data_IF_084806787529
#
_entry.id   IF_084806787529
#
_cell.length_a   1.000
_cell.length_b   1.000
_cell.length_c   1.000
_cell.angle_alpha   90.00
_cell.angle_beta   90.00
_cell.angle_gamma   90.00
#
_symmetry.space_group_name_H-M   'P 1'
#
loop_
_entity.id
_entity.type
_entity.pdbx_description
1 polymer ?
#
# COMPACT_ATOMS: atom_id res chain seq x y z
N UNK A 1 26.37 17.41 22.21
CA UNK A 1 25.61 17.69 21.19
C UNK A 1 24.44 17.29 21.29
N UNK A 2 23.25 17.19 21.18
CA UNK A 2 22.11 16.04 20.93
C UNK A 2 22.16 15.35 19.87
N UNK A 3 21.39 14.34 19.45
CA UNK A 3 20.86 13.61 18.20
C UNK A 3 20.40 15.00 17.24
N UNK A 4 20.65 14.61 15.73
CA UNK A 4 20.19 15.62 14.75
C UNK A 4 19.60 14.74 13.84
N UNK A 5 18.49 15.51 13.36
CA UNK A 5 17.33 14.57 12.47
C UNK A 5 17.46 15.57 11.09
N UNK A 6 18.37 15.08 10.14
CA UNK A 6 18.75 15.44 8.75
C UNK A 6 17.14 15.88 8.28
N UNK A 7 16.75 16.79 7.25
CA UNK A 7 15.61 16.27 6.55
C UNK A 7 16.27 16.17 5.02
N UNK A 8 15.03 15.51 4.24
CA UNK A 8 15.48 15.08 3.26
C UNK A 8 13.92 15.09 2.27
N UNK A 9 14.37 15.00 1.03
CA UNK A 9 13.16 15.12 -0.02
C UNK A 9 12.68 13.79 -0.30
N UNK A 10 11.39 13.83 -0.06
CA UNK A 10 10.06 12.67 -0.44
C UNK A 10 9.71 13.15 -2.07
N UNK A 11 8.76 12.14 -2.92
CA UNK A 11 8.56 12.11 -3.74
C UNK A 11 6.60 11.37 -3.43
N UNK A 12 5.92 11.83 -3.87
CA UNK A 12 4.49 10.88 -4.35
C UNK A 12 3.92 11.45 -6.21
N UNK A 13 4.21 9.89 -6.79
CA UNK A 13 3.90 9.60 -7.85
C UNK A 13 2.69 9.73 -8.37
N UNK A 14 1.94 10.40 -9.48
CA UNK A 14 0.52 10.86 -9.61
C UNK A 14 1.21 10.39 -11.36
N UNK A 15 0.36 9.18 -11.55
CA UNK A 15 0.79 8.62 -13.28
C UNK A 15 -0.25 7.67 -13.42
N UNK A 16 -0.62 7.47 -14.65
CA UNK A 16 -1.08 6.66 -15.37
C UNK A 16 -0.14 5.06 -15.26
N UNK A 17 -0.91 3.85 -15.48
CA UNK A 17 0.04 3.39 -15.88
C UNK A 17 -0.29 2.84 -17.37
N UNK A 18 0.97 1.81 -18.38
CA UNK A 18 0.50 1.77 -19.50
C UNK A 18 -0.33 0.20 -19.52
N UNK A 19 -1.54 0.71 -19.54
CA UNK A 19 -3.36 -0.20 -19.04
C UNK A 19 -2.88 -1.27 -19.37
N UNK A 20 -2.93 -2.32 -18.37
CA UNK A 20 -2.78 -4.16 -19.32
C UNK A 20 -1.36 -4.18 -19.34
N UNK A 21 -0.28 -3.42 -19.84
CA UNK A 21 1.08 -3.69 -20.13
C UNK A 21 1.80 -3.66 -19.10
N UNK A 22 2.51 -5.03 -18.93
CA UNK A 22 3.34 -4.84 -17.50
C UNK A 22 5.16 -4.26 -17.83
N UNK A 23 5.33 -5.12 -18.74
CA UNK A 23 6.93 -4.67 -19.42
C UNK A 23 6.72 -2.91 -19.62
N UNK A 24 5.76 -2.34 -20.47
CA UNK A 24 6.06 -0.99 -20.83
C UNK A 24 5.66 -0.12 -19.47
N UNK A 25 4.75 -0.56 -18.29
CA UNK A 25 4.36 -0.14 -17.11
C UNK A 25 5.94 0.26 -16.12
N UNK A 26 6.47 -1.41 -16.07
CA UNK A 26 7.76 -1.23 -16.22
C UNK A 26 8.80 -0.83 -16.33
N UNK A 27 8.61 -0.11 -17.40
CA UNK A 27 9.84 0.99 -17.96
C UNK A 27 9.68 2.39 -17.51
N UNK A 28 8.35 2.35 -17.30
CA UNK A 28 7.54 3.58 -17.29
C UNK A 28 7.77 4.08 -15.83
N UNK A 29 7.97 3.15 -15.37
CA UNK A 29 7.90 3.38 -13.15
C UNK A 29 9.25 3.37 -13.06
N UNK A 30 9.99 2.88 -13.97
CA UNK A 30 11.95 3.00 -13.56
C UNK A 30 12.02 4.27 -14.09
N UNK A 31 11.81 4.84 -15.24
CA UNK A 31 11.77 6.07 -15.62
C UNK A 31 11.45 7.02 -14.67
N UNK A 32 10.38 7.30 -14.04
CA UNK A 32 9.88 7.92 -12.98
C UNK A 32 10.90 7.71 -11.74
N UNK A 33 11.08 6.52 -11.29
CA UNK A 33 11.98 6.57 -10.07
C UNK A 33 12.83 6.93 -10.61
N UNK A 34 13.60 6.86 -11.58
CA UNK A 34 14.96 7.99 -11.64
C UNK A 34 15.08 9.01 -11.62
N UNK A 35 13.87 9.42 -12.48
CA UNK A 35 13.49 10.87 -12.47
C UNK A 35 13.32 12.01 -10.75
N UNK A 36 12.81 11.22 -10.12
CA UNK A 36 12.67 11.42 -8.86
C UNK A 36 13.73 11.52 -7.89
N UNK A 37 14.66 10.14 -8.30
CA UNK A 37 15.88 10.14 -7.32
C UNK A 37 16.62 11.28 -8.12
N UNK A 38 16.95 11.52 -9.10
CA UNK A 38 17.59 12.89 -9.55
C UNK A 38 17.13 14.13 -9.18
N UNK A 39 15.99 14.51 -8.58
CA UNK A 39 15.33 15.37 -7.52
C UNK A 39 15.78 15.38 -5.79
N UNK A 40 16.62 14.02 -5.54
CA UNK A 40 16.86 13.70 -4.47
C UNK A 40 15.76 13.15 -3.48
N UNK A 41 14.73 13.17 -4.17
CA UNK A 41 14.15 11.96 -3.39
C UNK A 41 14.35 10.62 -2.61
N UNK A 42 14.40 10.43 -1.22
CA UNK A 42 14.73 9.35 -0.61
C UNK A 42 13.71 8.26 -0.10
N UNK A 43 12.37 8.98 -0.53
CA UNK A 43 11.56 7.81 -0.72
C UNK A 43 10.19 8.34 -1.72
N UNK A 44 9.63 7.09 -2.42
CA UNK A 44 9.04 7.24 -3.92
C UNK A 44 7.94 6.56 -3.51
N UNK A 45 6.42 7.06 -3.32
CA UNK A 45 5.71 5.97 -3.26
C UNK A 45 4.88 6.35 -4.72
N UNK A 46 4.45 5.49 -5.10
CA UNK A 46 3.56 4.94 -6.85
C UNK A 46 2.30 4.70 -6.22
N UNK A 47 0.90 5.04 -7.28
CA UNK A 47 -0.30 4.29 -6.92
C UNK A 47 -0.46 2.69 -6.25
N UNK A 48 -1.71 2.89 -5.87
CA UNK A 48 -2.53 1.27 -6.11
C UNK A 48 -2.34 0.61 -7.45
N UNK A 49 -1.74 -0.79 -7.35
CA UNK A 49 -1.87 -1.55 -8.17
C UNK A 49 -1.09 -1.56 -9.99
N UNK A 50 -0.71 -0.61 -9.74
CA UNK A 50 0.57 0.68 -10.57
C UNK A 50 0.45 0.05 -11.80
N UNK A 51 1.43 -1.34 -11.83
CA UNK A 51 2.03 -2.57 -12.29
C UNK A 51 0.97 -3.38 -12.71
N UNK A 52 0.28 -3.95 -13.74
CA UNK A 52 -0.55 -2.92 -14.36
C UNK A 52 -1.52 -2.27 -14.92
N UNK A 53 -1.99 -1.77 -13.70
CA UNK A 53 -2.99 -1.22 -13.47
C UNK A 53 -4.37 -1.34 -12.84
N UNK A 54 -4.78 -0.75 -11.79
CA UNK A 54 -5.96 -1.04 -11.46
C UNK A 54 -7.39 -1.57 -12.10
N UNK A 55 -8.36 -2.68 -11.15
CA UNK A 55 -8.91 -3.57 -12.13
C UNK A 55 -10.38 -2.58 -12.27
N UNK A 56 -10.25 -1.63 -12.85
CA UNK A 56 -11.53 -0.27 -12.94
C UNK A 56 -12.70 -0.74 -13.35
N UNK A 57 -13.11 -1.80 -14.44
CA UNK A 57 -13.81 -2.19 -15.39
C UNK A 57 -15.45 -2.33 -15.14
N UNK A 58 -14.86 -3.40 -13.43
CA UNK A 58 -16.04 -3.54 -12.48
C UNK A 58 -17.35 -2.35 -12.66
N UNK A 59 -16.91 -1.24 -12.20
CA UNK A 59 -17.37 -0.24 -12.29
C UNK A 59 -18.50 0.56 -13.28
N UNK A 60 -17.92 -0.23 -14.72
CA UNK A 60 -18.38 0.24 -15.61
C UNK A 60 -18.89 -1.01 -16.41
N UNK A 61 -18.88 -2.25 -16.23
CA UNK A 61 -18.83 -3.61 -17.32
C UNK A 61 -19.50 -4.45 -16.16
N UNK A 62 -20.57 -5.34 -16.75
CA UNK A 62 -21.33 -6.67 -16.37
C UNK A 62 -19.92 -7.23 -16.12
N UNK A 63 -19.92 -8.01 -14.32
CA UNK A 63 -19.28 -8.45 -14.09
C UNK A 63 -18.69 -10.07 -15.14
N UNK A 64 -19.95 -10.43 -15.75
CA UNK A 64 -19.91 -12.47 -16.04
C UNK A 64 -18.66 -11.39 -17.41
N UNK A 65 -18.73 -10.14 -18.49
CA UNK A 65 -18.20 -9.99 -19.24
C UNK A 65 -16.82 -9.33 -18.85
N UNK A 66 -16.15 -9.36 -17.68
CA UNK A 66 -15.00 -8.72 -17.63
C UNK A 66 -13.47 -9.92 -17.51
N UNK A 67 -14.61 -11.62 -17.15
CA UNK A 67 -13.58 -12.65 -17.53
C UNK A 67 -11.99 -12.29 -18.33
N UNK A 68 -12.24 -11.51 -19.82
CA UNK A 68 -11.05 -11.58 -20.39
C UNK A 68 -9.71 -10.52 -20.11
N UNK A 69 -10.68 -9.84 -19.32
CA UNK A 69 -9.75 -8.65 -18.61
C UNK A 69 -9.16 -8.90 -17.68
N UNK A 70 -9.45 -9.37 -17.07
CA UNK A 70 -9.25 -10.14 -15.04
C UNK A 70 -8.32 -11.79 -16.22
N UNK A 71 -8.18 -12.08 -17.30
CA UNK A 71 -7.17 -12.86 -17.54
C UNK A 71 -6.15 -12.17 -18.11
N UNK A 72 -6.44 -11.16 -18.88
CA UNK A 72 -5.18 -10.10 -18.91
C UNK A 72 -4.43 -9.56 -17.93
N UNK A 73 -4.90 -8.96 -16.82
CA UNK A 73 -4.68 -8.90 -15.68
C UNK A 73 -4.00 -9.61 -14.92
N UNK A 74 -4.18 -11.05 -15.14
CA UNK A 74 -3.49 -12.15 -14.83
C UNK A 74 -2.31 -12.42 -15.35
N UNK A 75 -2.19 -12.19 -16.83
CA UNK A 75 -0.67 -12.56 -17.23
C UNK A 75 0.14 -11.53 -17.31
N UNK A 76 -0.61 -9.80 -17.55
CA UNK A 76 0.63 -9.06 -16.96
C UNK A 76 0.52 -8.86 -15.20
N UNK A 77 0.61 -9.69 -14.62
CA UNK A 77 0.55 -9.54 -13.03
C UNK A 77 2.21 -10.20 -12.71
N UNK A 78 2.47 -9.35 -11.39
CA UNK A 78 4.01 -9.37 -11.28
C UNK A 78 4.00 -10.48 -10.11
N UNK A 79 5.07 -11.26 -10.58
CA UNK A 79 5.68 -12.78 -9.42
C UNK A 79 6.66 -11.99 -8.77
N UNK A 80 6.45 -12.05 -7.33
CA UNK A 80 7.99 -11.14 -6.65
C UNK A 80 8.54 -12.78 -5.82
N UNK A 81 9.54 -12.85 -6.24
CA UNK A 81 10.73 -12.14 -7.25
C UNK A 81 10.17 -12.19 -8.66
N UNK A 82 10.72 -11.38 -9.71
CA UNK A 82 10.69 -11.80 -10.65
C UNK A 82 11.87 -10.75 -11.70
N UNK A 83 11.74 -10.70 -12.76
CA UNK A 83 12.53 -10.01 -13.70
C UNK A 83 11.90 -8.69 -13.62
N UNK A 84 10.54 -8.29 -13.36
CA UNK A 84 9.76 -7.14 -13.26
C UNK A 84 10.68 -6.54 -11.86
N UNK A 85 10.27 -7.43 -10.84
CA UNK A 85 11.11 -6.73 -9.44
C UNK A 85 12.79 -6.49 -9.44
N UNK A 86 13.08 -7.42 -10.31
CA UNK A 86 14.84 -6.62 -10.56
C UNK A 86 14.82 -5.95 -11.52
N UNK A 87 14.45 -5.35 -12.05
CA UNK A 87 14.13 -3.63 -12.90
C UNK A 87 14.09 -2.94 -12.21
N UNK A 88 12.89 -2.69 -11.17
CA UNK A 88 12.19 -1.88 -10.28
C UNK A 88 14.10 -1.70 -9.06
N UNK A 89 14.31 -2.95 -8.45
CA UNK A 89 15.55 -2.89 -7.90
C UNK A 89 16.64 -1.97 -8.65
N UNK A 90 17.06 -2.17 -9.48
CA UNK A 90 18.18 -1.64 -10.35
C UNK A 90 17.95 -0.32 -10.29
N UNK A 91 16.72 -0.12 -10.73
CA UNK A 91 16.26 1.67 -10.87
C UNK A 91 15.99 2.59 -9.37
N UNK A 92 15.61 2.10 -8.27
CA UNK A 92 15.86 2.17 -6.73
C UNK A 92 17.11 2.20 -6.41
N UNK A 93 18.37 1.14 -6.92
CA UNK A 93 20.00 2.06 -6.42
C UNK A 93 19.75 2.45 -6.99
N UNK A 94 20.08 2.91 -8.38
CA UNK A 94 20.60 4.19 -9.65
C UNK A 94 20.29 5.59 -8.52
N UNK A 95 18.38 5.77 -8.11
CA UNK A 95 17.89 6.59 -7.59
C UNK A 95 18.64 6.86 -6.31
N UNK A 96 19.08 5.73 -5.75
CA UNK A 96 19.28 5.95 -3.76
C UNK A 96 18.01 5.86 -2.89
N UNK A 97 16.76 5.44 -3.48
CA UNK A 97 15.71 6.20 -3.10
C UNK A 97 15.14 5.04 -2.93
N UNK A 98 14.48 4.50 -1.21
CA UNK A 98 13.74 4.05 -1.09
C UNK A 98 12.15 3.64 -1.80
N UNK A 99 11.40 2.54 -2.94
CA UNK A 99 10.73 2.85 -3.69
C UNK A 99 9.61 2.01 -3.00
N UNK A 100 8.07 2.42 -2.76
CA UNK A 100 7.31 2.14 -2.45
C UNK A 100 6.05 1.83 -3.52
N UNK A 101 6.17 0.60 -4.40
CA UNK A 101 5.19 0.14 -5.58
C UNK A 101 3.82 -0.50 -5.74
N UNK A 102 3.26 0.01 -6.34
CA UNK A 102 1.64 -0.81 -6.12
C UNK A 102 1.61 -1.89 -7.61
N UNK A 103 1.71 -2.68 -6.55
CA UNK A 103 1.51 -4.22 -8.15
C UNK A 103 0.28 -4.93 -7.80
N UNK A 104 0.11 -5.60 -9.11
CA UNK A 104 -0.81 -6.56 -8.81
C UNK A 104 -0.08 -8.20 -9.15
N UNK A 105 0.07 -8.77 -7.55
CA UNK A 105 0.81 -9.72 -7.18
C UNK A 105 0.41 -11.27 -7.88
N UNK A 106 1.16 -11.95 -8.61
CA UNK A 106 0.52 -13.48 -8.63
C UNK A 106 0.76 -13.96 -7.68
N UNK A 107 -0.16 -15.16 -7.28
CA UNK A 107 0.50 -15.94 -6.08
C UNK A 107 1.29 -16.92 -6.99
N UNK A 108 2.62 -17.50 -6.79
CA UNK A 108 3.63 -18.26 -7.34
C UNK A 108 2.59 -19.67 -7.36
N UNK A 109 2.73 -20.56 -8.25
CA UNK A 109 2.07 -21.88 -8.80
C UNK A 109 0.58 -21.98 -8.48
N UNK A 110 -0.28 -20.55 -8.72
CA UNK A 110 -1.47 -21.05 -9.03
C UNK A 110 -1.65 -20.27 -10.39
N UNK A 111 -2.94 -20.61 -10.74
CA UNK A 111 -3.35 -20.11 -12.13
C UNK A 111 -4.78 -19.24 -11.67
N UNK A 112 -4.61 -18.15 -11.26
CA UNK A 112 -6.07 -17.06 -10.82
C UNK A 112 -5.83 -16.68 -9.69
N UNK A 113 -4.58 -16.47 -9.07
CA UNK A 113 -5.08 -15.93 -7.77
C UNK A 113 -3.91 -14.81 -7.95
N UNK A 114 -4.60 -13.79 -7.06
CA UNK A 114 -3.71 -12.44 -7.46
C UNK A 114 -4.12 -11.50 -6.14
N UNK A 115 -3.07 -10.68 -6.00
CA UNK A 115 -3.54 -9.80 -4.66
C UNK A 115 -3.06 -8.48 -5.12
N UNK A 116 -3.47 -7.55 -4.43
CA UNK A 116 -3.06 -5.85 -4.19
C UNK A 116 -1.82 -5.58 -3.68
N UNK A 117 -0.92 -5.38 -4.02
CA UNK A 117 0.38 -5.36 -3.10
C UNK A 117 1.22 -3.76 -3.43
N UNK A 118 1.76 -3.42 -2.08
CA UNK A 118 2.46 -2.38 -2.02
C UNK A 118 3.27 -3.42 -2.18
N UNK A 119 5.03 -3.27 -2.77
CA UNK A 119 6.40 -4.01 -2.71
C UNK A 119 7.44 -2.87 -2.37
N UNK A 120 8.17 -3.16 -1.39
CA UNK A 120 8.96 -2.11 -0.70
C UNK A 120 10.36 -2.58 -1.11
N UNK A 121 10.89 -1.67 -1.80
CA UNK A 121 12.31 -1.58 -2.38
C UNK A 121 13.45 -0.78 -1.69
N UNK A 122 14.52 -0.65 -1.12
CA UNK A 122 15.60 -0.34 -0.45
C UNK A 122 16.41 0.80 -1.69
N UNK A 123 16.85 1.52 -1.10
CA UNK A 123 17.93 2.46 -1.81
C UNK A 123 19.19 1.48 -2.29
N UNK A 124 19.31 0.64 -1.53
CA UNK A 124 20.65 -0.58 -1.83
C UNK A 124 20.25 -1.66 -3.18
N UNK A 125 18.74 -1.27 -3.98
CA UNK A 125 17.79 -2.23 -4.64
C UNK A 125 17.66 -3.47 -4.32
N UNK A 126 17.29 -3.39 -2.49
CA UNK A 126 17.11 -4.78 -2.44
C UNK A 126 15.69 -4.99 -1.69
N UNK A 127 14.29 -5.65 -2.24
CA UNK A 127 13.28 -5.73 -1.63
C UNK A 127 13.38 -6.23 -0.27
N UNK A 128 12.40 -4.72 0.24
CA UNK A 128 12.23 -5.08 2.21
C UNK A 128 11.79 -5.85 2.36
N UNK A 129 10.75 -6.22 1.96
CA UNK A 129 9.64 -6.87 1.92
C UNK A 129 7.85 -5.69 1.43
N UNK A 130 6.99 -6.70 0.80
CA UNK A 130 5.37 -6.27 0.59
C UNK A 130 4.70 -6.26 1.84
N UNK A 131 3.88 -5.40 1.47
CA UNK A 131 2.19 -5.33 2.49
C UNK A 131 1.47 -5.73 1.07
N UNK A 132 0.77 -7.00 1.33
CA UNK A 132 -1.09 -7.25 0.69
C UNK A 132 -2.16 -7.06 1.17
N UNK A 133 -2.99 -5.90 0.64
CA UNK A 133 -4.15 -5.63 1.10
C UNK A 133 -4.86 -6.66 1.68
N UNK A 134 -4.85 -5.80 2.49
CA UNK A 134 -5.69 -7.38 4.02
C UNK A 134 -6.82 -7.87 3.58
N UNK A 135 -8.07 -6.78 3.02
CA UNK A 135 -9.35 -6.80 2.76
C UNK A 135 -9.71 -6.12 1.51
N UNK A 136 -9.61 -6.71 0.15
CA UNK A 136 -9.94 -6.44 -0.77
C UNK A 136 -11.39 -5.13 -1.29
N UNK A 137 -11.52 -3.91 -1.37
CA UNK A 137 -12.58 -3.25 -1.83
C UNK A 137 -13.66 -3.63 -2.58
N UNK A 138 -14.93 -3.13 -2.03
CA UNK A 138 -15.84 -3.66 -3.11
C UNK A 138 -15.68 -4.84 -3.96
N UNK A 139 -15.98 -4.32 -5.00
CA UNK A 139 -16.32 -5.08 -6.71
C UNK A 139 -14.55 -5.75 -6.56
N UNK A 140 -13.28 -5.11 -5.86
CA UNK A 140 -12.11 -5.24 -6.42
C UNK A 140 -11.92 -7.43 -5.46
N UNK A 141 -13.06 -7.33 -4.93
CA UNK A 141 -12.98 -8.89 -4.15
C UNK A 141 -13.55 -9.62 -5.63
N UNK A 142 -13.08 -9.47 -6.86
CA UNK A 142 -13.59 -10.49 -7.90
C UNK A 142 -12.48 -10.63 -8.78
N UNK A 143 -11.51 -10.04 -8.08
CA UNK A 143 -9.87 -10.03 -8.83
C UNK A 143 -9.08 -10.34 -7.41
N UNK A 144 -9.28 -9.60 -6.91
CA UNK A 144 -7.55 -9.92 -5.65
C UNK A 144 -8.13 -11.08 -4.28
N UNK A 145 -7.37 -11.40 -3.91
CA UNK A 145 -7.89 -12.55 -2.65
C UNK A 145 -7.52 -11.43 -1.77
N UNK A 146 -8.15 -11.82 -0.28
CA UNK A 146 -7.35 -11.35 0.70
C UNK A 146 -6.24 -11.16 1.26
N UNK A 147 -5.22 -10.32 1.79
CA UNK A 147 -4.02 -10.68 2.63
C UNK A 147 -3.73 -10.99 3.73
N UNK A 148 -3.05 -11.59 4.87
CA UNK A 148 -2.67 -11.38 5.83
C UNK A 148 -2.20 -10.89 6.72
N UNK A 149 -2.00 -10.33 8.09
CA UNK A 149 -0.65 -9.30 9.05
C UNK A 149 0.26 -9.75 9.02
N UNK A 150 0.35 -11.24 8.37
CA UNK A 150 2.00 -11.10 8.44
C UNK A 150 3.11 -10.02 7.78
N UNK A 151 2.02 -9.50 6.48
CA UNK A 151 2.96 -8.31 5.72
C UNK A 151 2.53 -7.05 6.31
N UNK A 152 2.12 -7.00 7.50
CA UNK A 152 1.60 -5.55 7.61
C UNK A 152 2.51 -5.16 8.98
N UNK A 153 3.95 -4.56 8.16
CA UNK A 153 4.84 -3.83 8.67
C UNK A 153 5.52 -2.88 8.44
N UNK A 154 6.40 -2.16 9.22
CA UNK A 154 7.25 -1.55 8.79
C UNK A 154 8.91 -1.66 8.17
N UNK A 155 9.37 -1.08 7.85
CA UNK A 155 10.63 -1.28 7.01
C UNK A 155 11.84 0.35 7.91
N UNK A 156 12.73 -0.37 8.32
CA UNK A 156 13.52 0.49 9.13
C UNK A 156 14.60 0.58 7.34
N UNK A 157 14.33 2.35 7.53
CA UNK A 157 15.57 2.88 6.23
C UNK A 157 16.26 3.82 6.62
N UNK A 158 17.33 4.27 6.10
CA UNK A 158 18.57 5.61 6.66
C UNK A 158 17.69 7.04 6.99
N UNK A 159 16.35 6.78 6.56
CA UNK A 159 15.33 8.43 6.93
C UNK A 159 14.63 8.29 7.65
N UNK A 160 13.93 7.50 8.37
CA UNK A 160 13.20 6.76 9.39
C UNK A 160 12.48 5.92 9.04
N UNK A 161 11.96 4.85 9.54
CA UNK A 161 11.08 3.73 9.50
C UNK A 161 9.58 4.07 8.31
N UNK A 162 9.79 3.49 7.34
CA UNK A 162 8.74 3.78 6.44
C UNK A 162 7.29 2.49 6.23
N UNK A 163 6.20 2.86 6.63
CA UNK A 163 5.37 1.85 6.04
C UNK A 163 4.37 2.00 4.65
N UNK A 164 3.11 1.36 4.59
CA UNK A 164 2.19 1.91 4.00
C UNK A 164 0.65 1.03 3.91
N UNK A 165 -0.55 1.81 3.77
CA UNK A 165 -1.50 1.15 3.34
C UNK A 165 -2.04 1.20 2.06
N UNK A 166 -2.74 0.24 1.40
CA UNK A 166 -3.74 0.73 0.31
C UNK A 166 -5.06 1.26 0.47
N UNK A 167 -5.59 2.96 -0.48
CA UNK A 167 -6.92 2.38 -0.37
C UNK A 167 -7.36 2.55 0.93
N UNK A 168 -8.48 2.01 0.72
CA UNK A 168 -9.55 1.93 2.41
C UNK A 168 -8.88 1.34 3.46
N UNK A 169 -7.80 0.74 3.35
CA UNK A 169 -7.29 0.57 4.37
C UNK A 169 -6.97 1.26 5.58
N UNK A 170 -6.60 2.55 5.13
CA UNK A 170 -6.45 4.13 5.35
C UNK A 170 -6.91 4.75 6.18
N UNK A 171 -8.74 4.08 6.49
CA UNK A 171 -9.20 3.92 7.23
C UNK A 171 -9.85 3.27 8.11
N UNK A 172 -9.11 1.96 8.23
CA UNK A 172 -8.62 1.26 9.46
C UNK A 172 -8.33 1.40 11.04
N UNK A 173 -9.19 1.60 11.74
CA UNK A 173 -7.91 2.35 13.16
C UNK A 173 -7.33 1.10 13.54
N UNK A 174 -7.12 0.22 13.22
CA UNK A 174 -6.77 -1.36 13.90
C UNK A 174 -5.54 -1.14 12.93
N UNK A 175 -5.43 -1.08 11.62
CA UNK A 175 -4.42 -1.37 10.60
C UNK A 175 -3.15 0.23 10.67
N UNK A 176 -4.03 1.36 11.10
CA UNK A 176 -3.29 2.11 11.50
C UNK A 176 -2.40 2.37 12.57
N UNK A 177 -3.10 2.25 13.82
CA UNK A 177 -2.49 1.58 15.10
C UNK A 177 -1.45 0.65 14.72
N UNK A 178 -1.61 -0.59 14.24
CA UNK A 178 -0.87 -1.35 13.90
C UNK A 178 0.54 -1.06 13.41
N UNK A 179 0.08 -0.44 12.34
CA UNK A 179 1.92 0.41 11.84
C UNK A 179 2.63 1.72 12.98
N UNK A 180 1.82 2.45 13.12
CA UNK A 180 2.37 3.45 14.27
C UNK A 180 2.86 2.97 15.19
N UNK A 181 2.24 1.83 16.09
CA UNK A 181 2.91 1.06 17.16
C UNK A 181 4.13 0.25 17.40
N UNK A 182 4.73 -0.23 15.61
CA UNK A 182 5.73 -0.25 15.54
C UNK A 182 6.85 0.81 14.95
N UNK A 183 6.00 1.81 15.23
CA UNK A 183 6.95 3.25 14.70
C UNK A 183 7.34 3.89 13.92
N UNK A 184 6.12 3.82 12.59
CA UNK A 184 5.97 4.49 11.65
C UNK A 184 6.10 6.28 12.05
N UNK A 185 7.08 6.22 10.70
CA UNK A 185 7.61 7.60 10.31
C UNK A 185 6.93 8.33 9.26
N UNK A 186 7.06 7.63 8.10
CA UNK A 186 6.68 7.91 6.94
C UNK A 186 5.81 6.66 6.49
N UNK A 187 4.73 7.54 6.10
CA UNK A 187 3.63 6.62 5.56
C UNK A 187 3.43 6.35 4.17
N UNK A 188 3.47 5.36 3.59
CA UNK A 188 2.94 5.45 1.76
C UNK A 188 1.72 5.44 1.74
N UNK A 189 0.65 5.60 1.57
CA UNK A 189 -1.06 6.03 0.62
C UNK A 189 -1.15 5.62 -0.48
N UNK A 190 -1.17 4.65 -1.15
CA UNK A 190 -1.63 4.14 -2.08
C UNK A 190 -3.14 3.98 -2.84
N UNK A 191 -3.26 4.99 -3.96
CA UNK A 191 -4.79 4.96 -4.05
C UNK A 191 -4.62 4.76 -5.80
N UNK A 192 -5.76 4.10 -5.96
CA UNK A 192 -6.34 4.13 -7.42
C UNK A 192 -6.72 5.19 -8.07
N UNK A 193 -7.14 5.48 -9.71
CA UNK A 193 -7.35 7.05 -9.93
C UNK A 193 -9.02 7.32 -9.33
N UNK A 194 -9.72 8.60 -9.18
CA UNK A 194 -11.02 8.27 -9.18
C UNK A 194 -11.43 9.45 -9.94
N UNK A 195 -12.49 8.87 -10.31
CA UNK A 195 -13.30 9.75 -11.04
C UNK A 195 -13.77 11.14 -10.53
N UNK A 196 -14.09 11.07 -9.40
CA UNK A 196 -15.49 11.92 -8.83
C UNK A 196 -14.51 13.20 -7.56
N UNK A 197 -15.02 14.06 -7.26
CA UNK A 197 -14.90 15.22 -6.48
C UNK A 197 -15.22 14.32 -4.81
N UNK A 198 -16.22 14.02 -4.42
CA UNK A 198 -16.48 13.06 -4.01
C UNK A 198 -15.42 11.85 -3.37
N UNK A 199 -15.06 11.27 -3.83
CA UNK A 199 -14.03 10.07 -3.48
C UNK A 199 -12.40 11.09 -3.46
N UNK A 200 -12.27 11.75 -4.16
CA UNK A 200 -11.29 12.76 -3.93
C UNK A 200 -11.10 13.36 -2.42
N UNK A 201 -12.07 13.47 -1.50
CA UNK A 201 -12.55 14.31 -0.24
C UNK A 201 -12.58 13.00 0.22
N UNK A 202 -12.51 11.80 0.48
CA UNK A 202 -12.35 10.87 0.90
C UNK A 202 -11.20 10.51 1.63
N UNK A 203 -9.60 10.40 0.21
CA UNK A 203 -8.85 10.35 0.26
C UNK A 203 -8.14 11.72 1.20
N UNK A 204 -8.52 12.84 1.54
CA UNK A 204 -8.08 13.87 2.21
C UNK A 204 -7.92 13.84 3.47
N UNK A 205 -9.46 13.73 4.03
CA UNK A 205 -9.99 13.39 5.06
C UNK A 205 -8.90 12.08 5.70
N UNK A 206 -8.55 11.07 5.07
CA UNK A 206 -8.07 9.84 5.28
C UNK A 206 -6.58 10.11 5.94
N UNK A 207 -5.82 10.58 4.84
CA UNK A 207 -4.51 10.93 4.92
C UNK A 207 -4.08 12.26 6.00
N UNK A 208 -4.92 13.13 5.78
CA UNK A 208 -4.62 14.46 6.54
C UNK A 208 -5.20 13.77 8.01
N UNK A 209 -5.64 12.78 8.10
CA UNK A 209 -6.25 12.47 9.68
C UNK A 209 -5.15 11.25 10.20
N UNK A 210 -4.79 10.64 9.07
CA UNK A 210 -3.89 9.52 9.78
C UNK A 210 -2.04 10.37 9.43
N UNK A 211 -2.16 11.44 9.18
CA UNK A 211 -0.97 12.57 9.56
C UNK A 211 -0.96 12.77 10.72
N UNK A 212 -1.76 13.22 10.90
CA UNK A 212 -2.51 14.03 12.55
C UNK A 212 -2.45 13.13 13.84
N UNK A 213 -3.02 12.26 13.51
CA UNK A 213 -2.99 11.06 14.64
C UNK A 213 -2.11 10.41 14.73
N UNK A 214 -0.76 10.05 14.17
CA UNK A 214 0.01 9.38 14.28
C UNK A 214 1.09 10.51 13.99
N UNK A 215 1.33 11.27 14.07
CA UNK A 215 1.83 12.44 13.97
C UNK A 215 3.29 12.21 13.44
N UNK A 216 2.96 11.80 11.69
CA UNK A 216 4.23 11.14 10.96
C UNK A 216 3.68 12.28 9.43
N UNK A 217 4.48 11.61 8.71
CA UNK A 217 4.59 12.45 6.85
C UNK A 217 3.88 11.30 6.57
N UNK A 218 2.93 11.92 5.81
CA UNK A 218 2.23 11.03 4.75
C UNK A 218 2.34 11.37 3.33
N UNK A 219 2.77 10.22 2.06
CA UNK A 219 2.90 10.11 1.11
C UNK A 219 2.02 9.89 -0.19
N UNK A 220 0.90 10.47 -0.14
CA UNK A 220 -0.44 10.08 -1.15
C UNK A 220 -0.37 10.01 -2.22
N UNK A 221 0.05 8.91 -3.08
CA UNK A 221 -0.11 8.44 -4.37
C UNK A 221 -1.13 7.92 -5.20
N UNK A 222 -1.89 8.90 -5.87
CA UNK A 222 -2.50 8.20 -7.16
C UNK A 222 -2.80 8.14 -8.47
N UNK A 223 -3.19 7.08 -8.80
CA UNK A 223 -3.61 7.10 -10.25
C UNK A 223 -3.62 8.25 -11.13
N UNK A 224 -3.73 7.75 -12.42
CA UNK A 224 -4.27 8.78 -13.05
C UNK A 224 -5.15 8.30 -14.62
N UNK A 225 -6.52 8.42 -14.99
CA UNK A 225 -7.27 7.81 -15.97
C UNK A 225 -6.21 8.47 -17.25
N UNK A 226 -5.72 7.52 -18.35
CA UNK A 226 -5.15 7.83 -19.53
C UNK A 226 -6.49 7.80 -20.39
N UNK A 227 -6.33 7.99 -21.85
CA UNK A 227 -7.39 8.07 -22.62
C UNK A 227 -7.16 6.37 -23.39
N UNK A 228 -6.42 5.57 -23.29
CA UNK A 228 -6.57 4.01 -23.84
C UNK A 228 -6.92 3.35 -22.81
N UNK A 229 -7.45 3.93 -21.66
CA UNK A 229 -8.01 3.24 -20.17
C UNK A 229 -8.78 4.03 -20.53
N UNK A 230 -9.49 4.18 -20.71
CA UNK A 230 -11.26 5.15 -20.76
C UNK A 230 -11.93 4.45 -22.40
N UNK A 231 -10.62 4.22 -23.52
CA UNK A 231 -11.48 3.47 -24.60
C UNK A 231 -11.17 2.36 -24.26
N UNK A 232 -10.86 1.72 -23.35
CA UNK A 232 -10.56 0.28 -22.83
C UNK A 232 -12.12 0.08 -22.16
N UNK A 233 -12.39 0.74 -21.07
CA UNK A 233 -13.54 0.79 -20.28
C UNK A 233 -14.56 1.25 -20.01
N UNK A 234 -14.29 1.92 -20.62
CA UNK A 234 -15.99 2.87 -21.29
C UNK A 234 -16.71 2.25 -23.01
N UNK A 235 -17.96 1.48 -22.42
CA UNK A 235 -18.56 0.77 -23.66
C UNK A 235 -19.51 2.22 -23.94
N UNK A 236 -20.10 3.43 -23.50
CA UNK A 236 -20.83 4.42 -23.36
C UNK A 236 -20.36 5.56 -23.79
N UNK A 237 -21.46 6.54 -23.98
CA UNK A 237 -20.53 8.08 -23.89
C UNK A 237 -20.34 8.59 -22.65
N UNK A 238 -21.63 8.19 -22.05
CA UNK A 238 -22.52 8.61 -20.73
C UNK A 238 -21.01 8.19 -19.69
N UNK A 239 -20.46 6.69 -19.88
CA UNK A 239 -19.61 6.25 -19.19
C UNK A 239 -18.54 6.91 -18.95
N UNK A 240 -17.88 7.46 -20.61
CA UNK A 240 -16.63 8.05 -20.86
C UNK A 240 -16.82 9.96 -20.36
N UNK A 241 -18.01 10.10 -20.10
CA UNK A 241 -18.30 11.50 -19.56
C UNK A 241 -17.82 11.33 -17.68
N UNK A 242 -18.59 10.05 -17.99
CA UNK A 242 -18.29 9.59 -16.10
C UNK A 242 -16.65 9.60 -15.77
N UNK A 243 -15.89 9.17 -16.36
CA UNK A 243 -14.37 9.18 -16.47
C UNK A 243 -13.60 10.29 -16.89
N UNK A 244 -14.23 11.92 -17.92
CA UNK A 244 -13.78 12.64 -18.05
C UNK A 244 -12.45 13.57 -17.54
N UNK A 245 -12.55 13.38 -16.35
CA UNK A 245 -11.30 13.84 -15.11
C UNK A 245 -10.45 13.33 -14.53
N UNK A 246 -9.34 13.78 -14.94
CA UNK A 246 -7.85 12.57 -14.45
C UNK A 246 -7.83 11.56 -13.75
N UNK A 247 -8.94 11.81 -12.63
CA UNK A 247 -8.46 10.47 -11.56
C UNK A 247 -7.65 11.04 -10.09
N UNK A 248 -6.85 12.51 -10.84
CA UNK A 248 -5.75 12.53 -9.57
C UNK A 248 -5.81 13.03 -8.43
N UNK A 249 -5.55 12.81 -7.56
CA UNK A 249 -5.63 13.57 -6.33
C UNK A 249 -4.51 13.45 -5.16
N UNK A 250 -3.51 13.71 -5.68
CA UNK A 250 -1.55 13.08 -4.66
C UNK A 250 -1.77 14.33 -4.08
N UNK A 251 -0.86 14.10 -3.04
CA UNK A 251 -0.15 14.94 -1.90
C UNK A 251 0.56 14.56 -1.04
N UNK A 252 1.63 15.55 -0.67
CA UNK A 252 2.44 15.43 0.83
C UNK A 252 1.92 15.65 1.60
N UNK A 253 2.09 15.35 2.89
CA UNK A 253 1.18 15.58 4.37
C UNK A 253 2.43 15.61 5.17
N UNK A 254 2.11 16.68 6.15
CA UNK A 254 2.98 17.06 7.24
C UNK A 254 2.21 16.37 8.82
N UNK A 255 2.67 15.93 9.63
CA UNK A 255 2.17 15.80 10.94
C UNK A 255 1.14 16.42 11.89
N UNK A 256 1.09 17.80 11.34
CA UNK A 256 -0.07 18.72 11.85
C UNK A 256 -1.27 18.18 10.80
N UNK A 257 -1.11 17.38 9.67
CA UNK A 257 -2.36 17.41 8.97
C UNK A 257 -2.47 18.61 8.00
N UNK A 258 -1.34 18.86 7.55
CA UNK A 258 -1.21 20.17 6.57
C UNK A 258 -0.43 19.40 5.50
N UNK A 259 -1.07 20.57 3.86
CA UNK A 259 -0.13 19.79 3.02
C UNK A 259 0.83 20.79 2.66
N UNK A 260 2.47 19.52 2.37
CA UNK A 260 3.42 20.30 2.30
C UNK A 260 3.96 20.24 0.75
N UNK A 261 2.96 19.28 -0.25
CA UNK A 261 2.82 19.64 -1.35
C UNK A 261 1.10 18.90 -2.16
N UNK A 262 1.05 19.68 -2.62
CA UNK A 262 -0.30 18.87 -3.24
C UNK A 262 -1.57 19.92 -2.38
N UNK A 263 -3.22 19.60 -2.62
CA UNK A 263 -3.03 17.89 -3.85
C UNK A 263 -3.03 18.59 -4.99
N UNK A 264 -3.07 17.54 -5.75
CA UNK A 264 -3.05 18.25 -6.99
C UNK A 264 -3.95 17.07 -8.02
N UNK A 265 -4.75 17.77 -8.63
CA UNK A 265 -5.79 16.83 -9.03
C UNK A 265 -5.61 17.24 -10.52
N UNK A 266 -4.46 17.20 -11.25
CA UNK A 266 -4.07 17.75 -12.83
C UNK A 266 -3.22 16.29 -13.13
N UNK A 267 -2.67 16.39 -14.21
CA UNK A 267 -2.67 15.20 -15.26
C UNK A 267 -0.96 14.46 -14.27
N UNK A 268 -0.58 13.77 -15.04
CA UNK A 268 0.90 12.73 -14.79
C UNK A 268 1.59 13.56 -13.91
N UNK A 269 2.64 13.68 -13.09
CA UNK A 269 3.13 14.42 -12.62
C UNK A 269 3.94 14.20 -11.43
N UNK A 270 5.27 14.16 -10.96
CA UNK A 270 5.52 14.21 -9.29
C UNK A 270 5.36 15.23 -8.47
N UNK A 271 5.03 14.71 -7.21
CA UNK A 271 4.81 16.09 -6.29
C UNK A 271 6.26 15.85 -5.76
N UNK A 272 6.94 16.99 -4.86
CA UNK A 272 8.09 16.39 -3.96
C UNK A 272 7.56 17.52 -2.56
N UNK A 273 8.42 17.49 -1.97
CA UNK A 273 8.53 17.87 -0.26
C UNK A 273 9.65 17.73 0.60
N UNK A 274 10.15 18.62 1.00
CA UNK A 274 11.17 18.33 2.03
C UNK A 274 10.51 18.51 2.96
N UNK A 275 11.03 17.14 3.97
CA UNK A 275 10.73 16.49 4.96
C UNK A 275 11.18 16.83 6.31
N UNK A 276 10.88 17.76 7.15
CA UNK A 276 11.78 17.68 8.68
C UNK A 276 11.36 17.00 10.33
N UNK A 277 12.05 15.92 9.95
CA UNK A 277 11.53 15.07 10.93
C UNK A 277 11.69 15.80 12.70
N UNK A 278 12.41 16.65 12.79
CA UNK A 278 12.17 17.57 14.02
C UNK A 278 10.78 18.13 14.26
N UNK A 279 9.64 18.04 13.26
CA UNK A 279 8.23 18.31 13.52
C UNK A 279 7.53 16.79 14.16
N UNK A 280 7.84 15.77 13.41
CA UNK A 280 7.47 14.79 14.43
C UNK A 280 7.72 14.96 16.01
N UNK A 281 9.20 15.32 16.13
CA UNK A 281 9.36 14.96 17.63
C UNK A 281 8.85 16.14 18.21
N UNK A 282 8.59 17.18 17.74
CA UNK A 282 7.94 18.31 18.71
C UNK A 282 6.31 18.50 18.73
N UNK A 283 5.82 17.71 17.97
CA UNK A 283 4.13 17.41 17.46
C UNK A 283 3.87 16.24 18.71
N UNK A 284 4.85 15.58 18.66
CA UNK A 284 4.72 13.98 19.61
C UNK A 284 5.02 14.55 21.04
N UNK A 285 5.93 15.66 21.56
CA UNK A 285 6.14 15.90 22.71
C UNK A 285 4.47 16.55 23.79
N UNK A 286 3.99 16.86 22.79
CA UNK A 286 2.48 17.05 22.93
C UNK A 286 1.34 16.30 23.40
N UNK A 287 1.65 15.25 22.13
CA UNK A 287 -0.22 14.41 22.10
C UNK A 287 0.86 13.09 21.25
N UNK A 288 1.64 11.91 21.96
CA UNK A 288 1.99 11.05 21.33
C UNK A 288 1.23 9.73 22.07
N UNK A 289 0.31 9.33 20.11
CA UNK A 289 -0.77 8.52 20.66
C UNK A 289 -0.21 6.89 21.24
N UNK A 290 1.54 6.65 20.68
CA UNK A 290 2.20 5.41 20.70
C UNK A 290 2.90 5.22 21.65
N UNK A 291 2.93 6.58 22.60
CA UNK A 291 3.44 6.97 23.64
C UNK A 291 2.54 7.39 25.02
N UNK A 292 3.30 8.50 25.82
CA UNK A 292 2.69 8.60 26.89
C UNK A 292 1.20 9.03 26.80
N UNK A 293 0.49 9.96 25.40
CA UNK A 293 -0.93 9.61 25.76
C UNK A 293 -1.88 8.99 25.06
N UNK A 294 -1.54 7.47 25.76
CA UNK A 294 -1.81 6.28 25.81
C UNK A 294 -2.42 5.37 27.05
N UNK A 295 -3.06 4.79 27.28
CA UNK A 295 -3.14 3.65 28.31
C UNK A 295 -3.25 2.17 27.62
N UNK A 296 -2.01 1.77 27.69
CA UNK A 296 -1.16 0.76 27.14
C UNK A 296 -1.73 -0.45 28.31
N UNK A 297 -1.50 0.13 29.68
CA UNK A 297 -2.30 -0.58 30.71
C UNK A 297 -3.80 -1.24 30.76
N UNK A 298 -4.86 -0.41 29.84
CA UNK A 298 -6.14 -0.48 29.92
C UNK A 298 -6.37 -1.09 28.51
N UNK A 299 -6.02 -1.22 27.39
CA UNK A 299 -6.02 -1.76 25.93
C UNK A 299 -4.49 -2.25 25.47
N UNK A 300 -5.09 -3.34 24.78
CA UNK A 300 -3.90 -3.92 24.11
C UNK A 300 -4.46 -4.35 22.69
N UNK A 301 -3.57 -4.19 21.56
CA UNK A 301 -3.48 -4.73 20.56
C UNK A 301 -2.70 -5.89 19.98
N UNK A 302 -3.76 -6.71 19.87
CA UNK A 302 -3.26 -8.03 19.46
C UNK A 302 -3.60 -8.56 18.14
N UNK A 303 -2.24 -8.98 17.49
CA UNK A 303 -2.48 -9.22 15.64
C UNK A 303 -1.78 -10.70 15.68
N UNK A 304 -2.52 -11.27 15.08
CA UNK A 304 -2.37 -13.27 14.05
C UNK A 304 -1.47 -12.78 13.68
N UNK A 305 0.21 -12.65 13.38
CA UNK A 305 0.75 -12.18 12.09
C UNK A 305 1.32 -13.61 11.51
N UNK A 306 0.71 -14.18 11.93
CA UNK A 306 1.19 -15.38 11.22
C UNK A 306 0.85 -15.50 9.74
N UNK A 307 1.75 -16.05 8.50
CA UNK A 307 1.38 -16.50 7.10
C UNK A 307 0.29 -17.30 7.48
N UNK A 308 -0.92 -16.94 6.58
CA UNK A 308 -2.08 -17.68 6.10
C UNK A 308 -1.30 -18.78 5.00
N UNK A 309 -1.12 -19.89 4.95
CA UNK A 309 -0.92 -20.83 4.39
C UNK A 309 -2.11 -21.12 3.58
N UNK A 310 -2.42 -21.25 2.12
CA UNK A 310 -3.39 -21.05 1.02
C UNK A 310 -3.35 -22.27 0.75
N UNK A 311 -2.20 -22.93 0.25
CA UNK A 311 -1.90 -24.30 -0.38
C UNK A 311 -1.78 -25.18 0.99
N UNK A 312 -3.18 -25.96 0.81
CA UNK A 312 -3.16 -27.12 1.63
C UNK A 312 -1.83 -27.96 1.29
N UNK A 313 -1.42 -28.24 2.60
CA UNK A 313 -0.25 -28.98 2.82
C UNK A 313 -1.19 -30.12 2.51
N UNK A 314 -0.55 -30.94 1.15
CA UNK A 314 -1.34 -32.22 1.15
C UNK A 314 -0.42 -33.22 1.61
N UNK A 315 -0.71 -33.67 2.99
CA UNK A 315 -0.24 -34.83 3.63
C UNK A 315 -1.09 -36.10 3.90
N UNK A 316 -0.38 -37.11 3.35
CA UNK A 316 -0.96 -38.34 3.48
C UNK A 316 -1.69 -38.37 4.71
N UNK A 317 -2.54 -39.40 5.11
CA UNK A 317 -3.16 -39.50 6.56
C UNK A 317 -1.99 -40.08 7.00
N UNK A 318 -1.21 -41.18 6.78
CA UNK A 318 -0.35 -41.87 7.62
C UNK A 318 1.20 -40.91 7.83
N UNK A 319 1.02 -39.67 7.44
CA UNK A 319 1.90 -38.98 8.00
C UNK A 319 1.53 -37.92 8.93
N UNK A 320 0.12 -37.77 8.65
CA UNK A 320 -0.70 -36.93 9.96
C UNK A 320 -0.87 -38.07 11.65
N UNK A 321 -0.72 -38.81 11.15
CA UNK A 321 -0.18 -39.57 12.54
C UNK A 321 0.95 -39.59 13.10
N UNK A 322 1.69 -39.69 12.64
CA UNK A 322 3.13 -39.70 12.70
C UNK A 322 3.72 -38.36 13.91
N UNK A 323 2.93 -37.22 12.87
CA UNK A 323 3.25 -35.63 13.98
C UNK A 323 2.17 -35.65 14.90
N UNK A 324 1.06 -36.16 14.85
CA UNK A 324 0.38 -36.07 15.82
C UNK A 324 0.98 -36.39 17.49
N UNK A 325 1.41 -37.57 16.91
CA UNK A 325 2.64 -38.37 17.99
C UNK A 325 3.53 -37.56 19.03
N UNK A 326 3.68 -36.63 18.63
CA UNK A 326 4.51 -35.47 19.43
C UNK A 326 4.41 -34.21 19.95
N UNK A 327 3.04 -34.22 19.48
CA UNK A 327 2.53 -32.91 20.15
C UNK A 327 1.77 -33.09 21.68
N UNK A 328 2.53 -33.05 22.42
CA UNK A 328 1.79 -33.14 24.11
C UNK A 328 0.98 -31.91 24.62
N UNK A 329 -0.34 -32.50 25.07
CA UNK A 329 -1.15 -31.57 25.12
C UNK A 329 -0.65 -30.58 25.96
N UNK A 330 -0.61 -28.97 25.67
CA UNK A 330 -1.05 -28.05 25.96
C UNK A 330 -1.81 -27.02 25.50
N UNK A 331 -2.94 -27.07 25.50
CA UNK A 331 -3.97 -26.34 25.12
C UNK A 331 -5.11 -26.03 26.43
N UNK A 332 -4.19 -25.51 27.35
CA UNK A 332 -4.84 -24.59 28.51
C UNK A 332 -5.28 -23.05 28.25
N UNK A 333 -6.16 -23.00 27.70
CA UNK A 333 -6.47 -21.40 27.44
C UNK A 333 -7.33 -21.13 28.95
N UNK A 334 -6.65 -20.43 29.93
CA UNK A 334 -7.74 -20.11 31.09
C UNK A 334 -9.02 -20.02 30.42
N UNK A 335 -9.91 -20.21 31.41
CA UNK A 335 -11.11 -20.70 32.10
C UNK A 335 -11.80 -19.20 31.62
N UNK A 336 -13.03 -18.60 30.76
CA UNK A 336 -13.32 -17.23 30.76
C UNK A 336 -14.14 -17.66 32.20
N UNK A 337 -13.61 -16.20 33.32
CA UNK A 337 -14.81 -15.63 34.39
C UNK A 337 -16.07 -15.46 33.86
N UNK A 338 -16.83 -16.46 34.99
CA UNK A 338 -18.53 -16.37 34.71
C UNK A 338 -18.94 -15.36 35.25
N UNK A 339 -19.27 -14.39 34.10
CA UNK A 339 -19.95 -13.23 34.63
C UNK A 339 -21.05 -13.59 35.30
N UNK A 340 -21.22 -13.80 36.17
CA UNK A 340 -22.72 -13.66 36.96
C UNK A 340 -22.89 -12.77 38.28
N UNK A 341 -23.39 -11.86 38.10
CA UNK A 341 -24.13 -11.00 39.05
C UNK A 341 -23.38 -10.26 40.35
N UNK A 342 -24.33 -9.36 40.67
CA UNK A 342 -25.40 -8.58 40.43
C UNK A 342 -25.36 -7.10 40.33
#
# INVERSE_FOLDING_TARGET
MGDSYPKFKVAAVQAAPVFLDREKTTEKACRLIREAGKEGARVIGFPEAYIPGFPHWFDYRIARDCKPLIMELFKNSVEIPSPVTAALCEAAREAGATVVMGVNEREPGTLGTLFNTQLFIGPDGKILGKHRKLVPTWTERLVHASGDASTLKIFHIDVGPVGGLICGENTNSFYRMALLLQGERIHVASWPAFPNRKEQSHIEIRTRYYAFEGKCFVISSTGVFSDEMRELLCTTPEQKKQLAGTGAFSSIIGPTGEYLAGPDSGGEKILYAQLDPEVILFEKISHDLTGHYNRFDLFQLVIDDRAVSRRPLFKSRDKLSAENGSLSEDTSLPPLADATEP
#
